data_IF_184038456412
#
_entry.id   IF_184038456412
#
_cell.length_a   1.000
_cell.length_b   1.000
_cell.length_c   1.000
_cell.angle_alpha   90.00
_cell.angle_beta   90.00
_cell.angle_gamma   90.00
#
_symmetry.space_group_name_H-M   'P 1'
#
loop_
_entity.id
_entity.type
_entity.pdbx_description
1 polymer ?
#
# COMPACT_ATOMS: atom_id res chain seq x y z
N UNK A 1 -17.52 19.92 37.87
CA UNK A 1 -17.49 20.85 36.47
C UNK A 1 -16.04 20.18 36.20
N UNK A 2 -15.19 20.56 36.56
CA UNK A 2 -13.58 20.40 36.08
C UNK A 2 -13.24 18.81 35.57
N UNK A 3 -13.58 18.26 36.69
CA UNK A 3 -13.52 16.37 36.68
C UNK A 3 -13.67 16.01 35.52
N UNK A 4 -15.08 16.31 35.27
CA UNK A 4 -15.91 15.56 34.16
C UNK A 4 -15.24 16.42 32.64
N UNK A 5 -14.90 17.52 32.74
CA UNK A 5 -14.21 17.78 31.55
C UNK A 5 -12.75 17.07 31.15
N UNK A 6 -12.33 17.05 32.45
CA UNK A 6 -10.87 16.44 32.04
C UNK A 6 -11.06 14.87 31.66
N UNK A 7 -11.71 14.16 32.22
CA UNK A 7 -12.41 12.94 31.97
C UNK A 7 -12.99 12.71 30.42
N UNK A 8 -13.42 13.50 29.64
CA UNK A 8 -14.10 13.39 28.80
C UNK A 8 -12.63 14.04 27.23
N UNK A 9 -11.99 14.96 27.99
CA UNK A 9 -10.63 15.40 27.11
C UNK A 9 -9.74 13.89 26.67
N UNK A 10 -9.49 13.41 28.20
CA UNK A 10 -9.04 12.01 28.15
C UNK A 10 -9.49 10.84 27.35
N UNK A 11 -10.81 11.14 27.69
CA UNK A 11 -11.33 9.66 26.76
C UNK A 11 -11.29 10.32 24.97
N UNK A 12 -11.73 11.52 24.89
CA UNK A 12 -11.41 11.73 23.19
C UNK A 12 -10.25 12.12 22.97
N UNK A 13 -9.29 12.10 23.22
CA UNK A 13 -7.89 11.91 22.92
C UNK A 13 -7.17 10.45 22.63
N UNK A 14 -8.16 9.14 23.72
CA UNK A 14 -7.56 7.92 23.92
C UNK A 14 -8.42 7.61 22.47
N UNK A 15 -9.78 8.17 22.04
CA UNK A 15 -10.58 7.55 20.57
C UNK A 15 -9.99 7.89 19.69
N UNK A 16 -9.27 9.75 19.35
CA UNK A 16 -8.58 9.91 18.43
C UNK A 16 -7.58 9.71 18.03
N UNK A 17 -6.87 8.81 19.07
CA UNK A 17 -5.56 8.37 18.74
C UNK A 17 -5.46 6.42 18.28
N UNK A 18 -6.65 5.91 19.15
CA UNK A 18 -7.06 4.62 18.62
C UNK A 18 -7.15 4.80 17.39
N UNK A 19 -8.46 5.53 16.80
CA UNK A 19 -8.72 5.80 15.47
C UNK A 19 -8.30 6.07 14.26
N UNK A 20 -6.99 6.96 14.74
CA UNK A 20 -5.66 7.53 13.74
C UNK A 20 -4.79 5.82 13.68
N UNK A 21 -4.00 5.11 15.01
CA UNK A 21 -3.75 4.30 14.63
C UNK A 21 -4.13 3.32 13.56
N UNK A 22 -5.16 2.65 13.53
CA UNK A 22 -6.26 1.63 13.13
C UNK A 22 -6.31 2.25 11.25
N UNK A 23 -5.88 3.49 10.96
CA UNK A 23 -6.14 4.28 9.78
C UNK A 23 -4.93 3.47 9.40
N UNK A 24 -3.78 4.14 9.98
CA UNK A 24 -2.37 3.87 9.41
C UNK A 24 -2.02 2.75 8.78
N UNK A 25 -2.21 1.88 10.08
CA UNK A 25 -2.31 0.13 10.05
C UNK A 25 -3.05 -0.62 8.67
N UNK A 26 -4.25 -0.29 8.62
CA UNK A 26 -5.15 -0.54 7.62
C UNK A 26 -4.64 0.36 5.71
N UNK A 27 -4.05 0.99 6.42
CA UNK A 27 -4.11 1.67 4.61
C UNK A 27 -2.04 0.54 4.53
N UNK A 28 -1.07 1.15 5.45
CA UNK A 28 -0.10 0.10 4.86
C UNK A 28 -0.39 -1.30 4.70
N UNK A 29 -1.08 -2.25 5.07
CA UNK A 29 -1.52 -3.33 4.75
C UNK A 29 -2.29 -3.61 2.90
N UNK A 30 -3.04 -2.75 3.16
CA UNK A 30 -3.68 -2.24 1.99
C UNK A 30 -2.32 -1.79 0.46
N UNK A 31 -1.91 -1.03 0.69
CA UNK A 31 -0.61 -0.56 -0.20
C UNK A 31 0.33 -1.55 -0.28
N UNK A 32 1.00 -1.99 0.45
CA UNK A 32 1.83 -3.97 0.19
C UNK A 32 1.04 -4.59 -0.64
N UNK A 33 -0.25 -4.92 -0.51
CA UNK A 33 -0.86 -5.36 -0.90
C UNK A 33 -1.04 -5.25 -2.28
N UNK A 34 -1.32 -4.35 -2.56
CA UNK A 34 -1.49 -3.55 -4.01
C UNK A 34 -0.52 -3.23 -5.10
N UNK A 35 0.76 -3.38 -3.71
CA UNK A 35 2.75 -3.63 -4.40
C UNK A 35 2.51 -4.55 -5.33
N UNK A 36 2.46 -6.16 -4.10
CA UNK A 36 2.61 -7.49 -4.36
C UNK A 36 1.99 -7.76 -5.78
N UNK A 37 1.03 -7.53 -5.65
CA UNK A 37 -0.24 -7.74 -6.98
C UNK A 37 0.12 -6.74 -8.42
N UNK A 38 0.38 -5.36 -8.18
CA UNK A 38 1.42 -4.59 -9.11
C UNK A 38 2.67 -5.35 -9.72
N UNK A 39 3.36 -5.65 -8.92
CA UNK A 39 4.84 -6.58 -9.31
C UNK A 39 4.76 -8.06 -9.80
N UNK A 40 3.69 -8.90 -9.14
CA UNK A 40 3.52 -9.39 -10.21
C UNK A 40 2.96 -10.00 -11.26
N UNK A 41 2.09 -8.71 -11.46
CA UNK A 41 1.58 -8.43 -13.17
C UNK A 41 2.76 -7.69 -13.60
N UNK A 42 3.93 -7.35 -13.43
CA UNK A 42 5.31 -6.46 -14.15
C UNK A 42 5.96 -8.14 -14.65
N UNK A 43 5.58 -8.76 -13.57
CA UNK A 43 6.58 -9.71 -14.07
C UNK A 43 6.06 -10.78 -15.03
N UNK A 44 4.67 -11.14 -14.54
CA UNK A 44 3.63 -11.56 -15.84
C UNK A 44 3.38 -10.93 -17.15
N UNK A 45 3.31 -9.76 -17.19
CA UNK A 45 2.93 -9.01 -18.54
C UNK A 45 4.01 -9.50 -19.81
N UNK A 46 5.05 -9.88 -19.44
CA UNK A 46 6.13 -9.85 -20.76
C UNK A 46 5.47 -11.38 -21.77
N UNK A 47 5.20 -12.57 -20.67
CA UNK A 47 4.79 -13.20 -21.16
C UNK A 47 3.81 -13.47 -21.93
N UNK A 48 2.61 -12.25 -21.92
CA UNK A 48 1.09 -12.17 -22.13
C UNK A 48 1.66 -11.68 -23.29
N UNK A 49 2.71 -10.36 -23.08
CA UNK A 49 3.04 -9.27 -24.20
C UNK A 49 3.19 -10.29 -25.31
N UNK A 50 4.44 -10.86 -25.15
CA UNK A 50 5.30 -11.06 -25.88
C UNK A 50 5.71 -12.72 -26.16
N UNK A 51 4.31 -13.39 -26.31
CA UNK A 51 4.65 -15.04 -26.12
C UNK A 51 5.84 -15.86 -26.95
N UNK A 52 5.84 -15.20 -27.95
CA UNK A 52 6.70 -15.77 -28.94
C UNK A 52 8.46 -15.17 -29.04
N UNK A 53 8.50 -14.69 -27.94
CA UNK A 53 10.15 -14.07 -27.16
C UNK A 53 10.96 -15.50 -26.87
N UNK A 54 11.84 -15.99 -27.31
CA UNK A 54 12.14 -17.20 -26.46
C UNK A 54 13.10 -17.17 -25.39
N UNK A 55 13.59 -15.58 -25.40
CA UNK A 55 14.45 -15.15 -24.39
C UNK A 55 13.83 -14.65 -23.32
N UNK A 56 14.54 -15.38 -22.09
CA UNK A 56 14.44 -14.33 -20.22
C UNK A 56 16.13 -14.30 -20.35
N UNK A 57 16.34 -13.39 -21.04
CA UNK A 57 17.40 -13.29 -20.70
C UNK A 57 17.61 -11.58 -20.48
N UNK A 58 18.02 -11.26 -18.98
CA UNK A 58 17.77 -10.00 -18.25
C UNK A 58 16.84 -8.34 -19.17
N UNK A 59 15.78 -8.84 -19.76
CA UNK A 59 15.35 -7.90 -19.92
C UNK A 59 14.67 -7.03 -18.74
N UNK A 60 15.31 -5.87 -18.33
CA UNK A 60 14.34 -5.60 -16.76
C UNK A 60 13.13 -4.75 -17.79
N UNK A 61 11.90 -5.10 -17.22
CA UNK A 61 10.74 -4.63 -17.31
C UNK A 61 10.19 -3.49 -16.37
N UNK A 62 10.09 -2.26 -17.02
CA UNK A 62 9.74 -0.84 -15.93
C UNK A 62 8.94 -0.11 -16.84
N UNK A 63 8.37 1.08 -16.29
CA UNK A 63 7.87 1.78 -17.00
C UNK A 63 8.90 2.90 -18.18
N UNK A 64 8.69 2.92 -19.24
CA UNK A 64 9.45 3.42 -19.92
C UNK A 64 8.92 4.94 -19.90
N UNK A 65 10.18 5.90 -19.14
CA UNK A 65 9.60 7.43 -18.99
C UNK A 65 9.75 8.14 -20.29
N UNK A 66 8.71 8.32 -21.10
CA UNK A 66 9.21 9.99 -21.70
C UNK A 66 10.57 10.44 -21.75
N UNK A 67 11.02 10.49 -22.91
CA UNK A 67 12.35 11.69 -22.57
C UNK A 67 11.93 12.90 -22.48
#
# INVERSE_FOLDING_TARGET
>A
MKRAITITIGLLAAATTGLLLAYLTRNRKVTRMRTAIAEEGYETAPDILYPDRRQRGDERYGPVLPA
#
